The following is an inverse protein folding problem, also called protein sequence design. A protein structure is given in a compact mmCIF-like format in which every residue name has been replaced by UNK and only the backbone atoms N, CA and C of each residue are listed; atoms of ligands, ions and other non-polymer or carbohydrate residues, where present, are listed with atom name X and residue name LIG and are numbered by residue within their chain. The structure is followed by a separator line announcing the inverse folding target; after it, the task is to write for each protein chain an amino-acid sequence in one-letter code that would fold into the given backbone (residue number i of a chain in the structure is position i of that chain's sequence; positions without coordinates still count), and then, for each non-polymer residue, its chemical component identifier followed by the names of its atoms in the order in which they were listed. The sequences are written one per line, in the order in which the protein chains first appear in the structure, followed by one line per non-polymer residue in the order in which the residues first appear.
data_IF_069037852217
#
_entry.id   IF_069037852217
#
_cell.length_a   1.000
_cell.length_b   1.000
_cell.length_c   1.000
_cell.angle_alpha   90.00
_cell.angle_beta   90.00
_cell.angle_gamma   90.00
#
_symmetry.space_group_name_H-M   'P 1'
#
loop_
_entity.id
_entity.type
_entity.pdbx_description
1 polymer ?
#
# COMPACT_ATOMS: atom_id res chain seq x y z
N UNK A 1 18.58 7.06 12.65
CA UNK A 1 17.28 6.55 12.48
C UNK A 1 17.24 5.15 12.45
N UNK A 2 17.62 4.26 13.67
CA UNK A 2 17.52 3.11 13.25
C UNK A 2 16.72 2.53 14.61
N UNK A 3 15.38 2.55 15.22
CA UNK A 3 14.81 1.93 15.67
C UNK A 3 14.49 0.60 15.47
N UNK A 4 14.60 0.24 14.66
CA UNK A 4 14.58 -1.26 14.44
C UNK A 4 16.08 -1.94 14.81
N UNK A 5 17.17 -1.33 14.61
CA UNK A 5 18.42 -1.58 15.31
C UNK A 5 18.55 -1.97 16.97
N UNK A 6 18.06 -1.15 17.22
CA UNK A 6 17.69 -0.55 18.92
C UNK A 6 17.06 -1.76 19.81
N UNK A 7 15.54 -1.97 18.95
CA UNK A 7 15.04 -3.01 19.42
C UNK A 7 15.36 -4.64 18.92
N UNK A 8 15.94 -4.42 18.10
CA UNK A 8 16.63 -6.16 17.84
C UNK A 8 17.56 -6.60 18.41
N UNK A 9 18.23 -5.72 19.06
CA UNK A 9 19.24 -6.18 20.22
C UNK A 9 19.74 -7.08 20.78
N UNK A 10 18.33 -7.86 21.15
CA UNK A 10 17.94 -9.06 22.20
C UNK A 10 16.69 -9.17 22.09
N UNK A 11 16.15 -10.44 22.12
CA UNK A 11 14.31 -10.80 22.33
C UNK A 11 13.68 -10.27 23.45
N UNK A 12 14.41 -9.85 24.88
CA UNK A 12 13.77 -8.97 25.69
C UNK A 12 14.07 -7.63 25.32
N UNK A 13 14.17 -7.14 24.38
CA UNK A 13 13.95 -5.82 24.27
C UNK A 13 13.58 -5.51 22.51
N UNK A 14 13.28 -6.45 22.04
CA UNK A 14 12.01 -6.53 21.01
C UNK A 14 10.83 -6.90 21.33
N UNK A 15 10.39 -7.57 22.63
CA UNK A 15 9.07 -7.63 23.20
C UNK A 15 8.86 -6.46 23.87
N UNK A 16 10.09 -5.95 24.61
CA UNK A 16 10.02 -4.43 24.99
C UNK A 16 9.25 -3.33 24.14
N UNK A 17 9.82 -3.12 23.14
CA UNK A 17 9.64 -2.48 22.33
C UNK A 17 8.25 -2.38 21.18
N UNK A 18 7.81 -4.10 20.85
CA UNK A 18 6.53 -4.63 20.38
C UNK A 18 5.26 -4.04 21.37
N UNK A 19 5.85 -4.32 22.69
CA UNK A 19 4.62 -3.56 23.57
C UNK A 19 4.39 -2.32 23.72
N UNK A 20 5.53 -1.47 23.63
CA UNK A 20 5.73 -0.23 23.53
C UNK A 20 4.72 0.55 21.92
N UNK A 21 5.32 -0.20 21.28
CA UNK A 21 4.53 0.54 20.17
C UNK A 21 3.22 -0.18 19.63
N UNK A 22 2.45 -1.04 20.52
CA UNK A 22 0.88 -1.09 20.59
C UNK A 22 0.55 -0.61 21.50
N UNK A 23 1.38 0.21 22.90
CA UNK A 23 0.63 0.90 23.83
C UNK A 23 0.56 2.17 23.13
N UNK A 24 1.79 2.59 22.38
CA UNK A 24 1.28 3.73 21.64
C UNK A 24 0.58 4.29 20.46
N UNK A 25 -0.05 2.87 19.88
CA UNK A 25 -1.35 2.91 19.14
C UNK A 25 -2.30 2.92 20.18
N UNK A 26 -2.62 2.54 21.38
CA UNK A 26 -3.97 2.34 22.60
C UNK A 26 -4.00 3.62 22.75
N UNK A 27 -2.93 4.45 23.39
CA UNK A 27 -3.09 5.95 23.96
C UNK A 27 -2.52 6.71 23.60
N UNK A 28 -3.01 8.46 23.99
CA UNK A 28 -2.16 9.33 22.91
C UNK A 28 -1.00 10.12 23.41
N UNK A 29 -0.28 9.46 24.54
CA UNK A 29 0.61 9.60 25.63
C UNK A 29 1.61 8.77 25.82
N UNK A 30 2.47 8.46 25.34
CA UNK A 30 3.65 7.60 26.07
C UNK A 30 4.82 8.28 25.01
N UNK A 31 5.87 8.42 26.25
CA UNK A 31 7.44 9.00 25.87
C UNK A 31 8.15 7.47 25.87
N UNK A 32 8.87 6.93 24.76
CA UNK A 32 8.89 5.34 24.24
C UNK A 32 9.94 5.15 25.76
N UNK A 33 10.17 4.91 27.17
CA UNK A 33 10.86 4.79 28.24
C UNK A 33 12.07 3.96 27.69
N UNK A 34 13.38 4.14 27.86
CA UNK A 34 14.64 3.53 27.49
C UNK A 34 15.62 3.85 26.51
N UNK A 35 14.77 4.44 25.77
CA UNK A 35 15.41 5.37 24.36
C UNK A 35 16.07 6.19 24.06
N UNK A 36 17.63 6.37 23.90
CA UNK A 36 18.61 7.57 24.19
C UNK A 36 17.46 8.95 23.53
N UNK A 37 17.72 10.77 24.15
CA UNK A 37 16.75 11.29 23.59
C UNK A 37 17.46 11.86 21.69
N UNK A 38 18.22 10.76 21.26
CA UNK A 38 18.73 10.83 19.81
C UNK A 38 18.02 10.31 19.16
N UNK A 39 16.39 9.35 19.50
CA UNK A 39 15.95 8.84 18.79
C UNK A 39 14.52 9.84 18.78
N UNK A 40 14.60 10.95 17.60
CA UNK A 40 13.70 11.53 17.52
C UNK A 40 13.08 10.43 16.52
N UNK A 41 11.38 10.58 16.40
CA UNK A 41 10.89 10.34 15.68
C UNK A 41 10.41 11.51 15.18
N UNK A 42 10.61 11.78 13.84
CA UNK A 42 10.42 12.89 12.83
C UNK A 42 9.22 13.40 13.11
N UNK A 43 9.34 14.56 14.26
CA UNK A 43 8.33 15.43 14.42
C UNK A 43 9.11 16.83 12.79
N UNK A 44 8.09 16.25 11.83
CA UNK A 44 8.70 17.65 10.74
C UNK A 44 8.68 18.93 11.32
N UNK A 45 9.10 19.30 11.49
CA UNK A 45 8.88 21.31 11.62
C UNK A 45 8.79 22.08 10.38
N UNK A 46 7.94 22.03 9.68
CA UNK A 46 7.05 23.59 9.16
C UNK A 46 6.44 23.81 7.93
N UNK A 47 5.18 24.37 8.39
CA UNK A 47 3.84 25.58 7.36
C UNK A 47 3.56 24.42 6.48
N UNK A 48 3.12 22.80 6.06
CA UNK A 48 2.31 22.38 5.98
C UNK A 48 1.83 21.32 6.41
N UNK A 49 0.95 21.31 7.85
CA UNK A 49 1.11 20.45 8.70
C UNK A 49 -0.32 19.73 8.23
N UNK A 50 -0.01 18.56 7.78
CA UNK A 50 -0.57 17.04 7.40
C UNK A 50 -0.06 15.92 6.94
N UNK A 51 1.17 15.75 7.29
CA UNK A 51 1.49 14.29 7.42
C UNK A 51 2.44 13.62 8.84
N UNK A 52 2.22 14.71 9.85
CA UNK A 52 2.73 14.34 10.80
C UNK A 52 2.03 12.22 11.01
N UNK A 53 3.69 11.71 10.94
CA UNK A 53 3.60 10.88 11.87
C UNK A 53 3.38 11.12 13.39
N UNK A 54 2.05 11.04 13.17
CA UNK A 54 1.32 12.03 14.83
C UNK A 54 0.63 12.78 14.93
N UNK A 55 -0.87 12.66 15.20
CA UNK A 55 -2.09 14.31 15.11
C UNK A 55 -2.77 14.01 16.46
N UNK A 56 -2.23 14.58 17.49
CA UNK A 56 -3.42 15.31 18.71
C UNK A 56 -4.17 16.09 18.21
N UNK A 57 -5.42 15.70 18.43
CA UNK A 57 -5.91 17.52 18.39
C UNK A 57 -6.85 17.20 19.37
N UNK A 58 -7.15 18.73 20.05
CA UNK A 58 -7.75 19.36 20.99
C UNK A 58 -9.54 18.96 20.30
N UNK A 59 -10.40 18.41 21.81
CA UNK A 59 -11.95 18.75 21.58
C UNK A 59 -12.31 20.02 22.44
N UNK A 60 -12.86 20.92 21.07
CA UNK A 60 -13.72 22.30 21.78
C UNK A 60 -15.15 22.03 22.06
N UNK A 61 -15.49 22.33 23.26
CA UNK A 61 -16.69 21.71 23.39
C UNK A 61 -18.07 22.21 22.89
N UNK A 62 -18.05 21.89 21.43
CA UNK A 62 -19.10 22.53 20.61
C UNK A 62 -19.71 21.40 20.07
N UNK A 63 -20.81 20.74 20.32
CA UNK A 63 -21.43 19.69 19.93
C UNK A 63 -22.10 19.80 18.44
N UNK A 64 -21.46 20.00 17.54
CA UNK A 64 -21.63 19.81 16.12
C UNK A 64 -21.23 19.83 14.79
N UNK A 65 -21.41 18.21 14.36
CA UNK A 65 -20.86 17.68 13.68
C UNK A 65 -21.00 18.75 11.74
N UNK A 66 -20.47 19.06 11.23
CA UNK A 66 -20.30 19.43 9.74
C UNK A 66 -19.70 18.16 9.14
N UNK A 67 -20.93 16.78 8.56
CA UNK A 67 -20.68 15.83 8.22
C UNK A 67 -20.20 15.74 6.26
N UNK A 68 -19.13 16.41 6.23
CA UNK A 68 -18.89 16.69 5.13
C UNK A 68 -18.10 15.39 4.44
N UNK A 69 -16.58 15.55 5.21
CA UNK A 69 -15.78 14.33 4.75
C UNK A 69 -15.69 13.20 5.36
N UNK A 70 -16.49 12.56 5.94
CA UNK A 70 -16.75 11.91 7.18
C UNK A 70 -17.75 11.17 7.00
N UNK A 71 -17.31 10.41 5.37
CA UNK A 71 -18.32 9.05 5.03
C UNK A 71 -17.42 7.44 5.86
N UNK A 72 -18.34 7.70 6.80
CA UNK A 72 -18.75 6.13 6.97
C UNK A 72 -19.62 6.07 5.89
N UNK A 73 -19.27 4.34 5.21
CA UNK A 73 -19.97 4.24 4.04
C UNK A 73 -21.46 4.50 4.68
N UNK A 74 -22.07 5.57 4.38
CA UNK A 74 -23.73 5.85 4.79
C UNK A 74 -23.98 5.71 3.29
N UNK A 75 -25.15 4.51 3.25
CA UNK A 75 -25.92 4.27 2.18
C UNK A 75 -26.33 5.84 1.75
N UNK A 76 -26.48 6.29 0.56
CA UNK A 76 -27.22 7.32 0.02
C UNK A 76 -28.99 6.72 0.32
N UNK A 77 -29.63 7.19 1.20
CA UNK A 77 -31.13 6.70 0.61
C UNK A 77 -31.56 7.09 -0.35
N UNK A 78 -31.54 6.25 -0.90
CA UNK A 78 -32.80 5.87 -1.76
C UNK A 78 -34.21 5.50 -1.25
N UNK A 79 -34.58 6.06 -0.78
CA UNK A 79 -36.06 6.37 -0.51
C UNK A 79 -36.86 5.50 -1.15
N UNK A 80 -37.21 4.05 -1.25
CA UNK A 80 -38.26 3.40 -1.62
C UNK A 80 -38.26 2.16 -0.28
N UNK A 81 -39.31 3.13 0.76
CA UNK A 81 -39.83 2.74 1.31
C UNK A 81 -41.57 2.36 0.90
N UNK A 82 -41.81 1.49 0.29
CA UNK A 82 -43.12 0.92 -0.49
C UNK A 82 -43.61 0.72 0.99
N UNK A 83 -44.53 0.86 1.43
CA UNK A 83 -45.43 0.17 2.49
C UNK A 83 -46.62 -0.54 1.52
N UNK A 84 -46.68 -1.70 1.28
CA UNK A 84 -47.71 -2.16 1.73
C UNK A 84 -48.17 -3.74 0.72
N UNK A 85 -48.67 -4.65 1.15
CA UNK A 85 -50.08 -5.93 1.07
C UNK A 85 -50.21 -6.27 -0.34
N UNK A 86 -49.65 -7.53 -0.61
CA UNK A 86 -50.29 -8.69 -1.19
C UNK A 86 -50.00 -8.23 -2.95
N UNK A 87 -48.78 -8.68 -3.13
CA UNK A 87 -48.13 -8.69 -5.06
C UNK A 87 -47.38 -9.91 -5.03
N UNK A 88 -48.18 -10.98 -5.46
CA UNK A 88 -48.00 -12.42 -5.89
C UNK A 88 -46.65 -11.51 -7.22
N UNK A 89 -45.86 -12.80 -7.15
CA UNK A 89 -44.87 -12.56 -8.09
C UNK A 89 -44.40 -11.26 -8.95
N UNK A 90 -42.76 -10.97 -8.63
CA UNK A 90 -42.03 -10.11 -10.04
C UNK A 90 -40.72 -10.40 -9.18
N UNK A 91 -39.77 -11.18 -9.75
CA UNK A 91 -38.45 -10.89 -9.32
C UNK A 91 -37.82 -9.23 -9.59
N UNK A 92 -37.43 -9.03 -7.97
CA UNK A 92 -37.14 -7.58 -8.34
C UNK A 92 -35.43 -7.70 -8.47
N UNK A 93 -35.55 -7.26 -9.54
CA UNK A 93 -34.00 -6.39 -10.62
C UNK A 93 -33.40 -5.86 -8.91
N UNK A 94 -33.03 -6.73 -8.15
CA UNK A 94 -32.06 -5.57 -7.15
C UNK A 94 -31.41 -4.70 -8.64
N UNK A 95 -31.41 -3.43 -8.15
CA UNK A 95 -30.55 -2.08 -8.75
C UNK A 95 -29.62 -2.41 -8.36
N UNK A 96 -28.71 -2.72 -9.26
CA UNK A 96 -27.26 -2.83 -8.70
C UNK A 96 -26.75 -1.22 -7.80
N UNK A 97 -26.26 -1.12 -6.68
CA UNK A 97 -25.52 -0.69 -5.37
C UNK A 97 -24.82 -0.39 -6.10
N UNK A 98 -24.23 0.72 -7.05
CA UNK A 98 -22.79 0.58 -7.54
C UNK A 98 -22.19 1.77 -6.35
N UNK A 99 -21.00 2.17 -5.99
CA UNK A 99 -20.40 3.52 -4.96
C UNK A 99 -19.93 4.15 -5.96
N UNK A 100 -20.88 5.66 -5.59
CA UNK A 100 -20.08 6.31 -6.46
C UNK A 100 -19.67 7.36 -5.20
N UNK A 101 -17.94 7.30 -5.05
CA UNK A 101 -17.33 8.38 -4.02
C UNK A 101 -17.30 9.89 -4.19
N UNK A 102 -18.15 10.47 -2.88
CA UNK A 102 -18.55 11.93 -2.99
C UNK A 102 -16.50 12.28 -3.31
N UNK A 103 -16.71 13.58 -4.49
CA UNK A 103 -15.80 14.22 -4.35
C UNK A 103 -14.70 14.86 -3.32
N UNK A 104 -13.56 14.44 -3.14
CA UNK A 104 -12.60 14.75 -2.16
C UNK A 104 -12.07 16.21 -2.64
N UNK A 105 -11.90 17.12 -1.52
CA UNK A 105 -11.13 18.02 -2.67
C UNK A 105 -9.96 18.89 -1.75
N UNK A 106 -8.86 18.27 -1.67
CA UNK A 106 -7.42 17.98 -0.84
C UNK A 106 -7.06 19.58 -0.64
N UNK A 107 -7.39 20.36 -1.54
CA UNK A 107 -7.16 21.98 -1.12
C UNK A 107 -7.53 22.12 0.39
N UNK A 108 -9.29 22.31 0.01
CA UNK A 108 -10.03 21.97 1.56
C UNK A 108 -9.85 21.65 2.56
N UNK A 109 -9.61 19.82 2.42
CA UNK A 109 -9.25 19.32 3.59
C UNK A 109 -8.18 19.42 4.38
N UNK A 110 -7.13 20.45 3.56
CA UNK A 110 -5.57 21.19 4.04
C UNK A 110 -6.27 21.81 5.19
N UNK A 111 -7.10 22.66 5.22
CA UNK A 111 -7.70 23.71 5.71
C UNK A 111 -8.75 22.96 6.77
N UNK A 112 -9.50 22.53 6.57
CA UNK A 112 -10.20 21.19 7.35
C UNK A 112 -9.60 21.13 8.84
N UNK A 113 -10.74 21.68 10.27
CA UNK A 113 -10.41 21.25 11.61
C UNK A 113 -10.80 19.85 11.26
N UNK A 114 -10.76 19.06 10.41
CA UNK A 114 -11.58 17.45 11.10
C UNK A 114 -10.85 16.19 10.78
N UNK A 115 -11.03 15.67 11.96
CA UNK A 115 -10.26 14.28 12.64
C UNK A 115 -9.96 13.32 11.30
N UNK A 116 -8.95 13.15 10.95
CA UNK A 116 -8.88 12.24 9.81
C UNK A 116 -9.27 10.60 10.39
N UNK A 117 -10.02 9.57 9.00
CA UNK A 117 -10.58 8.28 9.81
C UNK A 117 -9.44 7.61 9.63
N UNK A 118 -8.17 7.62 8.80
CA UNK A 118 -7.01 6.50 9.24
C UNK A 118 -5.80 7.32 9.89
N UNK A 119 -6.25 8.60 10.52
CA UNK A 119 -5.81 10.12 10.78
C UNK A 119 -4.29 8.98 12.12
N UNK A 120 -4.54 7.85 12.61
CA UNK A 120 -3.62 6.99 13.29
C UNK A 120 -2.70 7.09 12.86
N UNK A 121 -1.33 7.01 13.73
CA UNK A 121 -0.05 7.27 13.70
C UNK A 121 0.56 6.04 13.37
N UNK A 122 1.10 6.00 12.06
CA UNK A 122 1.79 4.65 11.46
C UNK A 122 3.43 5.20 11.69
N UNK A 123 3.96 4.41 12.95
CA UNK A 123 5.12 4.96 13.29
C UNK A 123 6.22 4.34 12.19
N UNK A 124 6.98 4.97 11.84
CA UNK A 124 8.06 3.93 11.11
C UNK A 124 9.23 3.65 11.78
N UNK A 125 9.72 2.44 11.99
CA UNK A 125 10.85 1.60 12.50
C UNK A 125 11.78 2.00 11.60
N UNK A 126 11.76 2.15 10.54
CA UNK A 126 12.87 2.17 9.68
C UNK A 126 12.98 2.69 8.23
N UNK A 127 13.38 3.90 8.31
CA UNK A 127 13.47 4.77 6.68
C UNK A 127 14.74 4.19 5.94
N UNK A 128 14.15 3.90 4.55
CA UNK A 128 15.35 3.73 3.62
C UNK A 128 16.24 4.97 3.66
N UNK A 129 17.44 4.58 3.00
CA UNK A 129 18.46 5.89 3.11
C UNK A 129 19.25 6.11 1.63
N UNK A 130 18.67 4.26 1.13
CA UNK A 130 19.06 4.46 -0.13
C UNK A 130 17.99 5.69 -1.35
N UNK A 131 17.15 5.98 -0.49
CA UNK A 131 16.29 6.62 -1.29
C UNK A 131 15.12 7.60 -0.53
N UNK A 132 15.43 8.99 -1.12
CA UNK A 132 14.36 9.77 -0.11
C UNK A 132 14.59 10.36 1.27
N UNK A 133 16.40 10.18 1.14
CA UNK A 133 16.74 10.09 3.15
C UNK A 133 17.05 11.87 3.45
N UNK A 134 16.09 12.38 5.12
CA UNK A 134 16.03 13.42 4.97
C UNK A 134 17.51 13.66 5.49
N UNK A 135 18.01 12.93 5.49
CA UNK A 135 19.58 13.62 6.15
C UNK A 135 20.74 13.13 4.67
N UNK A 136 20.20 13.51 3.50
CA UNK A 136 20.91 13.73 2.33
C UNK A 136 20.47 14.32 1.72
N UNK A 137 21.09 14.85 0.62
CA UNK A 137 20.87 16.09 -0.28
C UNK A 137 19.32 15.66 -1.08
N UNK A 138 18.42 16.49 -1.77
CA UNK A 138 17.60 15.71 -2.59
C UNK A 138 18.17 15.31 -3.67
N UNK A 139 17.62 13.87 -4.61
CA UNK A 139 18.54 13.40 -5.66
C UNK A 139 16.98 13.56 -7.04
N UNK A 140 17.59 13.87 -7.82
CA UNK A 140 16.58 13.61 -8.65
C UNK A 140 16.55 12.54 -9.71
N UNK A 141 15.53 11.90 -9.68
CA UNK A 141 15.43 10.66 -10.27
C UNK A 141 13.84 10.65 -11.13
N UNK A 142 14.41 9.81 -11.84
CA UNK A 142 13.48 9.25 -13.16
C UNK A 142 12.07 8.53 -12.64
N UNK A 143 12.74 7.76 -11.87
CA UNK A 143 11.37 6.31 -10.90
C UNK A 143 11.98 6.09 -9.57
N UNK A 144 11.34 6.26 -8.69
CA UNK A 144 10.87 5.32 -7.74
C UNK A 144 10.24 3.85 -7.51
N UNK A 145 10.69 2.98 -7.61
CA UNK A 145 9.64 1.68 -7.43
C UNK A 145 9.31 1.14 -6.10
N UNK A 146 8.77 1.19 -5.62
CA UNK A 146 7.70 1.01 -4.01
C UNK A 146 7.04 -0.92 -4.84
N UNK A 147 8.20 -1.34 -3.96
CA UNK A 147 8.06 -3.17 -3.73
C UNK A 147 6.89 -3.58 -2.59
N UNK A 148 5.78 -3.52 -2.37
CA UNK A 148 4.91 -4.54 -1.45
C UNK A 148 6.01 -5.81 -1.22
N UNK A 149 6.56 -6.20 -0.14
CA UNK A 149 7.23 -7.14 0.32
C UNK A 149 6.80 -7.87 1.52
N UNK A 150 6.66 -9.24 1.68
CA UNK A 150 6.17 -9.96 3.11
C UNK A 150 7.20 -9.76 4.13
N UNK A 151 6.79 -9.56 5.33
CA UNK A 151 7.96 -9.45 6.66
C UNK A 151 9.26 -10.64 6.24
N UNK A 152 8.99 -11.95 6.17
CA UNK A 152 10.04 -13.10 5.83
C UNK A 152 10.06 -13.08 4.38
N UNK A 153 10.00 -12.84 3.50
CA UNK A 153 9.87 -13.07 1.59
C UNK A 153 11.50 -12.78 1.49
N UNK A 154 12.45 -12.79 2.51
CA UNK A 154 14.14 -12.48 2.32
C UNK A 154 14.31 -13.09 0.84
N UNK A 155 14.29 -14.19 0.48
CA UNK A 155 14.71 -14.73 -1.02
C UNK A 155 14.22 -14.26 -2.14
N UNK A 156 13.08 -13.14 -2.14
CA UNK A 156 12.25 -12.46 -3.15
C UNK A 156 13.12 -11.40 -2.83
N UNK A 157 13.10 -10.90 -1.81
CA UNK A 157 14.11 -9.83 -1.82
C UNK A 157 15.68 -9.62 -2.35
N UNK A 158 16.03 -11.08 -1.91
CA UNK A 158 17.16 -11.29 -2.33
C UNK A 158 17.23 -11.68 -3.99
N UNK A 159 16.46 -11.79 -4.26
CA UNK A 159 16.21 -12.61 -6.39
C UNK A 159 15.97 -10.97 -6.61
N UNK A 160 15.27 -10.08 -6.10
CA UNK A 160 15.21 -8.78 -6.49
C UNK A 160 16.24 -8.09 -6.91
N UNK A 161 16.89 -8.06 -5.65
CA UNK A 161 18.83 -6.91 -5.44
C UNK A 161 19.48 -7.65 -6.53
N UNK A 162 19.08 -9.10 -7.12
CA UNK A 162 19.94 -10.46 -7.64
C UNK A 162 19.76 -9.83 -9.10
N UNK A 163 18.93 -9.43 -9.77
CA UNK A 163 17.98 -9.77 -10.87
C UNK A 163 18.00 -8.03 -11.23
N UNK A 164 16.52 -7.59 -11.70
CA UNK A 164 15.78 -6.17 -11.99
C UNK A 164 16.34 -4.75 -11.45
N UNK A 165 16.96 -5.18 -10.03
CA UNK A 165 17.61 -4.09 -9.13
C UNK A 165 18.91 -3.96 -9.52
N UNK A 166 20.22 -4.63 -10.52
CA UNK A 166 21.30 -4.27 -10.69
C UNK A 166 21.22 -3.17 -11.48
N UNK A 167 22.42 -2.29 -11.28
CA UNK A 167 22.19 -0.96 -11.31
C UNK A 167 22.96 -0.71 -13.21
N UNK A 168 23.54 -1.64 -13.50
CA UNK A 168 24.34 -2.05 -15.12
C UNK A 168 22.69 -2.15 -15.83
N UNK A 169 21.72 -2.69 -15.39
CA UNK A 169 20.69 -2.95 -16.41
C UNK A 169 19.56 -1.25 -16.37
N UNK A 170 20.39 0.07 -16.29
CA UNK A 170 19.05 0.99 -15.71
C UNK A 170 20.53 2.09 -16.28
N UNK A 171 20.71 1.80 -17.22
CA UNK A 171 21.56 2.62 -17.76
C UNK A 171 21.26 4.12 -18.51
N UNK A 172 21.68 5.10 -17.77
CA UNK A 172 21.07 6.76 -18.25
C UNK A 172 19.88 6.63 -17.36
N UNK A 173 19.59 6.25 -16.41
CA UNK A 173 18.36 6.09 -16.04
C UNK A 173 18.32 6.12 -14.20
N UNK A 174 17.78 6.98 -13.37
CA UNK A 174 18.23 7.56 -12.42
C UNK A 174 16.41 7.00 -11.74
N UNK A 175 16.95 5.11 -10.92
CA UNK A 175 15.99 4.54 -10.14
C UNK A 175 16.57 4.32 -8.52
N UNK A 176 15.62 4.49 -8.12
CA UNK A 176 15.42 3.86 -6.76
C UNK A 176 14.56 3.10 -6.49
N UNK A 177 14.62 1.62 -5.35
CA UNK A 177 13.95 1.01 -5.14
C UNK A 177 13.65 1.13 -3.83
N UNK A 178 12.38 0.77 -3.32
CA UNK A 178 12.46 0.64 -1.62
C UNK A 178 11.06 -0.48 -1.39
N UNK A 179 11.86 -1.40 -0.80
CA UNK A 179 10.90 -2.50 0.31
C UNK A 179 10.16 -1.80 0.97
N UNK A 180 8.51 -2.33 1.45
CA UNK A 180 7.74 -2.05 1.96
C UNK A 180 7.07 -2.75 2.36
N UNK A 181 7.63 -3.13 3.99
CA UNK A 181 7.19 -4.44 5.26
C UNK A 181 6.46 -3.86 6.44
N UNK A 182 5.99 -4.47 7.32
CA UNK A 182 5.61 -4.34 8.82
C UNK A 182 6.61 -4.78 9.60
N UNK A 183 6.16 -5.40 10.74
CA UNK A 183 6.68 -6.36 11.75
C UNK A 183 5.98 -7.85 11.68
N UNK A 184 6.87 -8.40 12.59
CA UNK A 184 6.54 -9.95 12.71
C UNK A 184 5.27 -9.93 12.79
N UNK A 185 4.11 -10.80 12.98
CA UNK A 185 3.03 -10.95 14.04
C UNK A 185 3.01 -12.02 15.21
N UNK A 186 2.56 -11.75 15.91
CA UNK A 186 2.93 -13.10 17.05
C UNK A 186 1.45 -13.86 17.32
N UNK A 187 1.91 -15.21 16.94
CA UNK A 187 1.06 -15.80 16.98
C UNK A 187 -0.03 -15.89 15.47
N UNK A 188 0.57 -15.62 14.87
CA UNK A 188 0.20 -14.80 13.14
C UNK A 188 -0.39 -16.71 12.70
N UNK A 189 -1.50 -17.06 12.55
CA UNK A 189 -2.27 -17.73 11.93
C UNK A 189 -2.33 -17.63 10.27
N UNK A 190 -3.09 -18.54 9.61
CA UNK A 190 -3.27 -17.97 8.28
C UNK A 190 -5.06 -18.26 8.30
N UNK A 191 -5.46 -18.45 9.05
CA UNK A 191 -6.99 -18.65 9.44
C UNK A 191 -7.12 -17.17 9.67
N UNK A 192 -8.45 -16.48 9.12
CA UNK A 192 -8.89 -15.22 9.62
C UNK A 192 -10.09 -15.18 9.44
N UNK A 193 -10.49 -14.26 10.51
CA UNK A 193 -11.78 -14.04 11.17
C UNK A 193 -12.11 -12.54 10.98
N UNK A 194 -13.67 -12.87 10.32
CA UNK A 194 -14.08 -11.59 9.75
C UNK A 194 -15.67 -11.24 9.11
N UNK A 195 -16.51 -10.21 10.41
CA UNK A 195 -18.43 -10.45 10.10
C UNK A 195 -18.92 -11.57 9.79
N UNK A 196 -18.14 -13.25 10.94
CA UNK A 196 -18.82 -14.41 10.89
C UNK A 196 -18.03 -15.45 9.58
N UNK A 197 -17.03 -14.70 9.25
CA UNK A 197 -16.98 -15.36 7.72
C UNK A 197 -15.40 -15.83 8.31
N UNK A 198 -15.10 -17.03 7.98
CA UNK A 198 -13.68 -17.64 8.43
C UNK A 198 -12.91 -18.17 6.93
N UNK A 199 -11.62 -17.48 6.92
CA UNK A 199 -10.88 -17.43 5.76
C UNK A 199 -9.65 -18.27 5.93
N UNK A 200 -9.28 -19.13 5.25
CA UNK A 200 -7.95 -19.67 5.59
C UNK A 200 -7.23 -18.92 4.18
N UNK A 201 -6.27 -18.50 4.61
CA UNK A 201 -5.76 -17.95 3.11
C UNK A 201 -4.43 -19.31 1.95
N UNK A 202 -4.40 -20.33 3.08
CA UNK A 202 -3.43 -21.18 2.24
C UNK A 202 -1.92 -20.88 1.73
N UNK A 203 -1.40 -20.00 2.37
CA UNK A 203 -0.10 -19.26 1.45
C UNK A 203 1.68 -19.52 1.94
N UNK A 204 1.73 -19.63 0.94
CA UNK A 204 3.64 -19.65 0.79
C UNK A 204 3.85 -18.81 1.84
N UNK A 205 3.50 -17.54 2.15
CA UNK A 205 3.55 -16.75 3.54
C UNK A 205 3.82 -17.42 4.52
N UNK A 206 2.60 -17.74 4.83
CA UNK A 206 2.21 -19.06 6.14
C UNK A 206 2.93 -19.75 6.73
N UNK A 207 3.80 -20.92 5.47
CA UNK A 207 5.04 -20.94 5.60
C UNK A 207 6.18 -20.91 6.04
N UNK A 208 6.45 -19.85 5.35
CA UNK A 208 7.80 -18.78 6.02
C UNK A 208 7.35 -18.21 7.61
N UNK A 209 6.12 -18.07 7.85
CA UNK A 209 5.93 -18.03 9.37
C UNK A 209 5.95 -19.20 9.70
N UNK A 210 6.09 -19.90 9.81
CA UNK A 210 5.94 -20.77 10.45
C UNK A 210 7.89 -21.45 11.11
N UNK A 211 8.49 -21.04 10.04
CA UNK A 211 9.82 -21.08 10.22
C UNK A 211 10.67 -20.31 11.62
N UNK A 212 9.90 -19.32 11.87
CA UNK A 212 10.16 -17.82 12.91
C UNK A 212 9.02 -18.54 13.84
N UNK A 213 8.12 -19.31 14.11
CA UNK A 213 7.00 -19.63 15.41
C UNK A 213 7.63 -19.50 16.65
N UNK A 214 8.78 -20.22 16.64
CA UNK A 214 9.03 -20.24 17.97
C UNK A 214 9.82 -19.32 18.09
N UNK A 215 10.45 -17.84 17.58
CA UNK A 215 11.35 -17.09 17.94
C UNK A 215 10.62 -15.53 17.01
N UNK A 216 9.69 -14.66 17.30
CA UNK A 216 9.04 -13.73 16.04
C UNK A 216 10.93 -12.56 16.08
N UNK A 217 11.52 -12.76 16.76
CA UNK A 217 12.53 -11.56 17.25
C UNK A 217 13.64 -12.37 16.31
N UNK A 218 13.79 -13.88 15.76
CA UNK A 218 15.17 -14.14 14.43
C UNK A 218 14.49 -13.58 13.71
N UNK A 219 13.19 -13.33 12.95
CA UNK A 219 12.76 -12.92 11.66
C UNK A 219 13.04 -11.11 11.97
N UNK A 220 12.98 -10.24 12.99
CA UNK A 220 13.06 -9.01 13.09
C UNK A 220 14.76 -8.83 13.22
N UNK A 221 15.24 -9.69 13.56
CA UNK A 221 16.32 -9.35 13.60
C UNK A 221 17.25 -9.75 12.35
N UNK A 222 16.52 -10.61 11.43
CA UNK A 222 17.66 -10.62 9.86
C UNK A 222 17.01 -9.73 9.25
N UNK A 223 15.78 -9.01 9.25
CA UNK A 223 14.99 -8.05 9.04
C UNK A 223 16.09 -6.86 9.13
N UNK A 224 16.50 -6.58 10.12
CA UNK A 224 17.28 -5.50 10.76
C UNK A 224 18.77 -5.04 10.25
N UNK A 225 19.33 -6.98 10.26
CA UNK A 225 20.68 -6.91 9.36
C UNK A 225 20.43 -6.77 8.12
N UNK A 226 19.67 -7.50 7.27
CA UNK A 226 19.14 -6.94 5.88
C UNK A 226 18.78 -5.18 5.34
N UNK A 227 18.44 -4.78 6.25
CA UNK A 227 17.79 -3.04 6.12
C UNK A 227 19.25 -2.71 6.09
N UNK A 228 20.08 -2.51 7.38
CA UNK A 228 21.59 -2.28 7.63
C UNK A 228 22.15 -2.44 6.35
N UNK A 229 21.90 -3.76 5.71
CA UNK A 229 23.34 -3.86 4.83
C UNK A 229 22.72 -3.17 3.42
N UNK A 230 21.63 -2.83 3.22
CA UNK A 230 21.29 -3.16 1.66
C UNK A 230 20.11 -1.13 1.76
N UNK A 231 20.08 -0.72 3.01
CA UNK A 231 19.56 0.86 2.91
C UNK A 231 18.36 0.95 1.89
N UNK A 232 17.46 0.22 1.94
CA UNK A 232 16.08 0.16 0.58
C UNK A 232 15.14 -0.59 1.56
N UNK A 233 14.81 -0.11 2.58
CA UNK A 233 14.02 -0.78 3.74
C UNK A 233 13.32 0.46 4.28
N UNK A 234 11.63 -0.16 3.94
CA UNK A 234 10.73 0.89 4.61
C UNK A 234 9.90 0.36 5.54
N UNK A 235 10.28 0.33 7.06
CA UNK A 235 9.60 -0.44 7.76
C UNK A 235 8.52 0.15 8.56
N UNK A 236 7.28 -0.26 8.61
CA UNK A 236 6.30 0.09 9.11
C UNK A 236 5.78 -0.39 10.68
N UNK A 237 4.69 0.56 11.55
CA UNK A 237 4.04 0.24 12.63
C UNK A 237 3.34 -1.13 12.88
N UNK A 238 3.50 -1.86 11.59
CA UNK A 238 1.99 -2.53 11.89
C UNK A 238 2.51 -4.21 11.62
N UNK A 239 1.19 -5.03 12.02
CA UNK A 239 1.21 -7.10 11.94
C UNK A 239 1.39 -6.42 10.15
N UNK A 240 2.66 -7.64 9.98
CA UNK A 240 2.72 -7.51 8.10
C UNK A 240 1.78 -8.68 7.83
N UNK A 241 0.27 -9.02 7.77
CA UNK A 241 -0.31 -9.68 6.95
C UNK A 241 -1.29 -9.30 6.55
N UNK A 242 -1.69 -10.11 5.70
CA UNK A 242 -2.83 -9.71 3.76
C UNK A 242 -3.85 -8.78 4.69
N UNK A 243 -4.46 -9.32 5.75
CA UNK A 243 -5.73 -7.82 5.36
C UNK A 243 -4.95 -6.70 6.23
N UNK A 244 -3.50 -6.47 6.28
CA UNK A 244 -3.11 -5.30 6.88
C UNK A 244 -2.23 -4.36 5.38
N UNK A 245 -2.61 -5.10 4.12
CA UNK A 245 -2.03 -4.37 3.21
C UNK A 245 -2.46 -3.18 2.83
N UNK A 246 -3.63 -2.82 3.21
CA UNK A 246 -3.79 -1.44 3.64
C UNK A 246 -3.08 -0.37 4.55
N UNK A 247 -2.58 -0.99 5.65
CA UNK A 247 -1.49 -0.11 6.34
C UNK A 247 -0.16 -0.06 5.75
N UNK A 248 0.12 -1.07 5.05
CA UNK A 248 1.44 -0.71 4.27
C UNK A 248 1.19 -0.03 2.64
N UNK A 249 0.16 0.08 1.95
CA UNK A 249 -0.13 1.21 1.22
C UNK A 249 0.07 2.16 1.77
N UNK A 250 -1.08 2.60 2.87
CA UNK A 250 -1.00 4.29 3.45
C UNK A 250 0.42 4.56 4.35
N UNK A 251 0.97 3.56 4.59
CA UNK A 251 2.62 3.55 4.61
C UNK A 251 3.44 4.05 3.23
N UNK A 252 3.27 3.44 2.51
CA UNK A 252 4.00 3.86 1.56
C UNK A 252 3.65 5.26 0.09
N UNK A 253 2.59 5.77 0.62
CA UNK A 253 1.73 6.94 0.14
C UNK A 253 2.36 8.13 1.37
N UNK A 254 2.02 7.81 2.56
CA UNK A 254 2.25 8.73 3.34
C UNK A 254 4.13 9.24 3.69
N UNK A 255 4.56 7.93 3.57
CA UNK A 255 6.12 7.98 2.97
C UNK A 255 6.49 8.83 1.57
N UNK A 256 6.07 8.43 0.69
CA UNK A 256 6.40 9.16 -0.51
C UNK A 256 6.54 10.34 -0.25
N UNK A 257 4.63 10.98 -0.12
CA UNK A 257 4.33 11.89 -0.19
C UNK A 257 4.97 12.98 0.86
N UNK A 258 5.66 12.75 1.75
CA UNK A 258 6.45 13.59 3.11
C UNK A 258 7.93 13.54 2.52
N UNK A 259 8.68 12.52 2.10
CA UNK A 259 10.17 12.31 1.60
C UNK A 259 10.53 12.65 0.68
N UNK A 260 9.80 12.24 -0.21
CA UNK A 260 10.16 12.16 -1.88
C UNK A 260 9.78 13.53 -2.28
N UNK A 261 9.47 14.37 -1.76
CA UNK A 261 8.95 15.75 -2.58
C UNK A 261 9.81 16.58 -3.45
N UNK A 262 9.54 16.53 -4.67
CA UNK A 262 10.29 17.16 -6.00
C UNK A 262 11.58 16.33 -6.16
N UNK A 263 11.70 15.00 -5.55
CA UNK A 263 12.96 14.50 -6.12
C UNK A 263 12.59 13.33 -7.59
N UNK A 264 11.49 13.07 -7.59
CA UNK A 264 10.80 12.17 -8.56
C UNK A 264 9.62 12.68 -9.43
N UNK A 265 9.15 12.57 -10.56
CA UNK A 265 8.19 12.66 -11.33
C UNK A 265 7.08 11.89 -11.20
N UNK A 266 7.25 10.20 -10.52
CA UNK A 266 6.75 9.13 -11.50
C UNK A 266 7.16 8.00 -10.11
N UNK A 267 6.01 7.26 -9.27
CA UNK A 267 6.16 6.03 -8.49
C UNK A 267 5.53 4.54 -9.49
N UNK A 268 6.21 3.81 -9.20
CA UNK A 268 5.98 2.44 -9.66
C UNK A 268 5.63 1.97 -8.69
N UNK A 269 4.33 1.07 -8.54
CA UNK A 269 4.09 0.38 -7.21
C UNK A 269 3.86 -0.97 -7.82
N UNK A 270 4.63 -2.54 -7.09
CA UNK A 270 4.44 -3.42 -7.52
C UNK A 270 4.87 -4.60 -6.22
N UNK A 271 4.35 -5.85 -6.50
CA UNK A 271 4.46 -6.74 -5.43
C UNK A 271 5.90 -7.39 -5.66
N UNK A 272 5.84 -8.33 -4.72
CA UNK A 272 7.22 -8.95 -4.58
C UNK A 272 7.45 -10.23 -5.09
N UNK A 273 6.50 -10.91 -5.74
CA UNK A 273 6.27 -12.00 -6.79
C UNK A 273 6.03 -10.95 -8.13
N UNK A 274 6.46 -10.20 -8.52
CA UNK A 274 7.02 -9.35 -10.24
C UNK A 274 7.91 -8.77 -10.21
N UNK A 275 8.78 -9.18 -11.25
CA UNK A 275 10.04 -8.80 -11.65
C UNK A 275 9.91 -7.74 -12.56
N UNK A 276 10.96 -6.59 -12.47
CA UNK A 276 10.78 -5.60 -13.97
C UNK A 276 11.10 -6.00 -14.68
N UNK A 277 10.97 -5.30 -15.88
CA UNK A 277 11.67 -5.64 -17.20
C UNK A 277 12.26 -4.01 -17.54
N UNK A 278 13.51 -4.25 -17.18
CA UNK A 278 14.56 -2.66 -17.29
C UNK A 278 14.48 -2.20 -18.71
N UNK A 279 14.51 -2.47 -19.52
CA UNK A 279 14.55 -1.48 -20.76
C UNK A 279 13.45 -1.10 -21.35
N UNK A 280 11.94 -2.37 -21.26
CA UNK A 280 11.12 -1.78 -21.49
C UNK A 280 10.24 -0.52 -20.26
N UNK A 281 10.48 -0.66 -19.32
CA UNK A 281 10.62 0.14 -17.95
C UNK A 281 10.77 1.52 -18.30
N UNK A 282 12.61 1.77 -18.82
CA UNK A 282 13.05 2.91 -19.25
C UNK A 282 12.11 3.62 -20.55
N UNK A 283 11.80 2.74 -21.40
CA UNK A 283 10.77 3.01 -22.44
C UNK A 283 9.73 3.49 -22.36
N UNK A 284 9.33 2.64 -21.53
CA UNK A 284 7.79 3.62 -20.88
C UNK A 284 7.84 4.80 -20.26
N UNK A 285 8.87 4.79 -18.73
CA UNK A 285 9.07 5.93 -18.26
C UNK A 285 9.47 7.39 -19.40
N UNK A 286 9.87 7.17 -19.87
CA UNK A 286 10.74 8.30 -20.92
C UNK A 286 9.72 8.76 -22.61
N UNK A 287 8.81 7.70 -22.67
CA UNK A 287 7.53 7.87 -23.34
C UNK A 287 6.68 8.57 -22.75
N UNK A 288 6.87 9.23 -21.39
CA UNK A 288 5.44 9.89 -20.73
C UNK A 288 6.17 11.34 -20.63
N UNK A 289 5.40 12.16 -20.97
CA UNK A 289 6.25 13.73 -21.19
C UNK A 289 5.95 14.26 -19.96
N UNK A 290 7.01 14.95 -19.69
CA UNK A 290 7.56 16.03 -18.32
C UNK A 290 6.25 16.18 -18.04
N UNK A 291 5.13 17.15 -18.51
CA UNK A 291 3.79 17.66 -17.55
C UNK A 291 2.76 16.28 -17.73
N UNK A 292 3.10 15.32 -18.35
CA UNK A 292 2.04 14.02 -17.85
C UNK A 292 2.60 13.45 -17.00
N UNK A 293 3.84 12.99 -16.66
CA UNK A 293 4.34 11.77 -15.78
C UNK A 293 3.58 12.47 -14.40
N UNK A 294 3.73 13.66 -14.16
CA UNK A 294 3.44 13.60 -12.31
C UNK A 294 1.79 13.52 -12.24
N UNK A 295 1.15 13.65 -13.29
CA UNK A 295 -0.33 13.10 -13.34
C UNK A 295 -0.76 11.83 -13.61
N UNK A 296 0.05 11.23 -14.23
CA UNK A 296 -0.14 9.60 -14.45
C UNK A 296 -0.88 8.92 -13.82
N UNK A 297 -2.10 8.16 -14.06
CA UNK A 297 -2.60 7.17 -13.13
C UNK A 297 -2.81 6.10 -14.08
N UNK A 298 -2.03 5.49 -14.73
CA UNK A 298 -2.06 4.14 -15.04
C UNK A 298 -1.32 2.83 -14.25
N UNK A 299 -1.59 1.46 -15.28
CA UNK A 299 -1.60 0.03 -15.04
C UNK A 299 -2.99 -0.88 -15.37
N UNK A 300 -2.93 -1.72 -15.00
CA UNK A 300 -4.11 -2.78 -15.35
C UNK A 300 -5.51 -2.86 -14.73
N UNK A 301 -6.07 -2.11 -15.48
CA UNK A 301 -7.73 -1.60 -15.05
C UNK A 301 -8.67 -2.69 -14.70
N UNK A 302 -9.12 -3.22 -13.31
CA UNK A 302 -10.56 -3.92 -13.60
C UNK A 302 -11.77 -2.85 -13.57
N UNK A 303 -12.67 -3.04 -14.13
CA UNK A 303 -13.62 -2.43 -14.78
C UNK A 303 -14.89 -3.05 -14.17
N UNK A 304 -15.12 -4.33 -14.04
CA UNK A 304 -15.83 -5.02 -13.61
C UNK A 304 -16.64 -4.98 -12.51
N UNK A 305 -14.99 -4.72 -11.72
CA UNK A 305 -15.44 -4.46 -9.99
C UNK A 305 -16.65 -4.70 -9.46
N UNK A 306 -17.13 -6.14 -9.31
CA UNK A 306 -17.89 -6.72 -8.57
C UNK A 306 -17.69 -6.93 -6.80
N UNK A 307 -18.05 -6.55 -5.79
CA UNK A 307 -17.88 -6.81 -4.78
C UNK A 307 -17.98 -8.38 -4.17
N UNK A 308 -16.94 -9.47 -3.87
CA UNK A 308 -16.89 -10.48 -3.73
C UNK A 308 -17.45 -10.42 -2.49
N UNK A 309 -18.65 -11.46 -1.94
CA UNK A 309 -19.20 -11.51 -0.71
C UNK A 309 -19.44 -12.68 -0.51
N UNK A 310 -19.43 -12.85 1.17
CA UNK A 310 -18.76 -14.13 1.88
C UNK A 310 -20.08 -15.09 1.81
N UNK A 311 -21.29 -14.42 1.40
CA UNK A 311 -22.71 -15.73 0.67
C UNK A 311 -22.64 -15.94 -0.43
N UNK A 312 -21.59 -15.67 -1.25
CA UNK A 312 -21.96 -15.67 -3.05
C UNK A 312 -20.67 -16.85 -3.26
N UNK A 313 -21.10 -18.04 -3.29
CA UNK A 313 -20.26 -19.13 -3.96
C UNK A 313 -19.15 -19.49 -4.92
N UNK A 314 -19.32 -17.89 -5.27
CA UNK A 314 -18.92 -17.86 -7.06
C UNK A 314 -17.54 -17.10 -6.58
N UNK A 315 -17.28 -16.67 -5.62
CA UNK A 315 -16.22 -15.94 -5.66
C UNK A 315 -14.87 -16.89 -4.00
N UNK A 316 -14.07 -16.30 -4.69
CA UNK A 316 -12.63 -17.05 -3.56
C UNK A 316 -12.74 -15.86 -2.30
N UNK A 317 -12.92 -16.71 -1.27
CA UNK A 317 -13.15 -15.88 0.55
C UNK A 317 -11.99 -14.88 0.65
N UNK A 318 -11.11 -15.28 0.16
CA UNK A 318 -9.91 -14.28 0.25
C UNK A 318 -9.82 -13.04 0.18
N UNK A 319 -11.20 -13.03 -0.93
CA UNK A 319 -10.82 -11.49 -1.38
C UNK A 319 -12.47 -10.70 -0.93
N UNK A 320 -13.24 -11.93 -0.44
CA UNK A 320 -14.89 -11.38 0.20
C UNK A 320 -14.73 -10.22 1.00
N UNK A 321 -15.60 -9.18 0.84
CA UNK A 321 -16.07 -7.96 1.81
C UNK A 321 -17.12 -8.06 2.11
N UNK A 322 -17.62 -8.14 3.76
CA UNK A 322 -18.75 -7.78 3.89
C UNK A 322 -19.64 -6.78 3.96
N UNK A 323 -20.83 -6.70 4.25
CA UNK A 323 -21.59 -5.36 3.63
C UNK A 323 -21.59 -4.41 5.03
N UNK A 324 -20.77 -4.73 5.98
CA UNK A 324 -20.42 -3.58 7.19
C UNK A 324 -19.61 -3.01 7.18
N UNK A 325 -18.52 -3.73 6.10
CA UNK A 325 -17.20 -3.04 5.80
C UNK A 325 -17.14 -2.69 4.69
N UNK A 326 -17.96 -2.92 3.62
CA UNK A 326 -18.18 -1.84 2.54
C UNK A 326 -19.40 -2.14 1.94
N UNK A 327 -20.49 -1.41 1.65
CA UNK A 327 -22.19 -1.65 1.78
C UNK A 327 -22.35 -1.83 0.34
N UNK A 328 -21.73 -1.07 -0.86
CA UNK A 328 -22.29 -1.36 -2.13
C UNK A 328 -21.57 -2.45 -2.98
N UNK A 329 -23.01 -3.18 -3.83
CA UNK A 329 -22.38 -4.27 -4.81
C UNK A 329 -20.83 -4.12 -5.74
N UNK A 330 -20.88 -2.88 -5.97
CA UNK A 330 -19.67 -2.90 -6.81
C UNK A 330 -18.37 -1.82 -6.61
N UNK A 331 -17.15 -1.83 -6.63
CA UNK A 331 -15.85 -1.20 -6.20
C UNK A 331 -16.04 -0.02 -7.62
N UNK A 332 -15.53 1.19 -7.37
CA UNK A 332 -15.84 1.82 -8.58
C UNK A 332 -13.78 1.12 -9.00
N UNK A 333 -13.77 1.63 -10.87
CA UNK A 333 -12.53 1.23 -11.17
C UNK A 333 -11.34 1.48 -10.20
N UNK A 334 -10.35 0.31 -10.48
CA UNK A 334 -9.19 0.30 -9.65
C UNK A 334 -7.91 -0.66 -10.20
N UNK A 335 -7.14 -0.88 -10.31
CA UNK A 335 -5.83 -1.72 -10.59
C UNK A 335 -6.01 -3.10 -10.17
N UNK A 336 -5.25 -3.72 -11.15
CA UNK A 336 -5.49 -5.21 -10.40
C UNK A 336 -3.87 -4.95 -9.79
N UNK A 337 -3.82 -5.86 -8.20
CA UNK A 337 -2.91 -5.93 -7.50
C UNK A 337 -1.25 -6.56 -8.19
N UNK A 338 -0.91 -6.41 -9.53
CA UNK A 338 0.07 -6.83 -9.92
C UNK A 338 1.11 -5.85 -9.93
N UNK A 339 0.46 -4.56 -10.38
CA UNK A 339 0.81 -3.38 -10.18
C UNK A 339 0.70 -2.04 -11.23
N UNK A 340 1.25 -0.86 -10.61
CA UNK A 340 0.50 0.29 -11.39
C UNK A 340 1.51 1.49 -11.13
N UNK A 341 1.29 2.52 -11.78
CA UNK A 341 2.42 3.46 -12.16
C UNK A 341 1.39 4.67 -11.72
N UNK A 342 1.43 6.02 -10.50
CA UNK A 342 1.05 7.18 -10.19
C UNK A 342 2.73 8.18 -10.10
N UNK A 343 1.53 9.45 -11.12
CA UNK A 343 2.41 10.73 -10.29
C UNK A 343 2.46 11.28 -9.46
N UNK A 344 3.79 11.94 -8.90
CA UNK A 344 4.22 12.16 -7.83
C UNK A 344 2.61 13.25 -7.34
N UNK A 345 2.26 13.90 -7.77
CA UNK A 345 1.05 14.76 -7.83
C UNK A 345 -0.08 14.02 -6.84
N UNK A 346 -0.44 13.16 -8.09
CA UNK A 346 -1.24 11.98 -7.33
C UNK A 346 -1.24 11.10 -6.03
N UNK A 347 0.09 10.59 -6.16
CA UNK A 347 0.91 10.24 -4.71
C UNK A 347 0.51 11.32 -3.42
N UNK A 348 0.73 12.66 -3.98
CA UNK A 348 0.60 13.77 -2.71
C UNK A 348 -0.75 13.73 -2.23
N UNK A 349 -1.58 13.87 -3.19
CA UNK A 349 -3.53 14.11 -3.32
C UNK A 349 -3.73 12.96 -2.44
N UNK A 350 -3.38 11.92 -3.23
CA UNK A 350 -3.68 9.83 -2.51
C UNK A 350 -3.26 10.22 -1.26
N UNK A 351 -2.58 10.85 -1.03
CA UNK A 351 -1.86 10.61 0.49
C UNK A 351 -2.54 10.89 1.50
N UNK A 352 -3.13 12.46 1.23
CA UNK A 352 -4.00 13.17 2.22
C UNK A 352 -5.46 12.59 1.93
N UNK A 353 -6.01 11.88 0.62
CA UNK A 353 -7.40 11.54 0.21
C UNK A 353 -7.31 10.06 1.16
N UNK A 354 -6.40 9.50 1.03
CA UNK A 354 -6.84 8.41 2.37
C UNK A 354 -6.51 8.45 3.81
N UNK A 355 -6.55 9.40 4.36
CA UNK A 355 -6.28 10.23 5.61
C UNK A 355 -8.29 10.39 6.29
N UNK A 356 -8.62 10.30 5.02
CA UNK A 356 -10.30 10.77 4.60
C UNK A 356 -11.21 9.86 4.64
N UNK A 357 -10.04 8.71 4.14
CA UNK A 357 -11.46 7.57 3.36
C UNK A 357 -10.93 6.64 4.09
N UNK A 358 -12.48 6.09 4.34
CA UNK A 358 -13.04 4.76 5.23
C UNK A 358 -11.95 3.71 4.44
N UNK A 359 -10.55 3.13 5.09
CA UNK A 359 -10.28 1.92 4.76
C UNK A 359 -11.13 0.29 4.79
N UNK A 360 -10.87 -0.37 3.59
CA UNK A 360 -11.38 -1.53 3.82
C UNK A 360 -9.94 -3.02 3.75
N UNK A 361 -10.26 -3.93 4.14
CA UNK A 361 -8.92 -5.01 3.95
C UNK A 361 -7.99 -4.90 2.39
N UNK A 362 -9.09 -4.99 1.25
CA UNK A 362 -8.58 -5.02 0.36
C UNK A 362 -7.78 -3.78 -0.27
N UNK A 363 -6.69 -3.60 -0.31
CA UNK A 363 -5.62 -2.39 -0.42
C UNK A 363 -6.32 -2.29 -2.05
N UNK A 364 -6.05 -2.90 -3.20
CA UNK A 364 -6.13 -2.62 -4.43
C UNK A 364 -7.35 -1.96 -4.72
N UNK A 365 -8.56 -2.50 -4.24
CA UNK A 365 -10.01 -1.93 -4.51
C UNK A 365 -10.03 -0.42 -3.27
N UNK A 366 -9.59 -0.46 -2.33
CA UNK A 366 -9.37 0.83 -1.05
C UNK A 366 -8.77 1.90 -2.05
N UNK A 367 -7.37 1.99 -2.65
CA UNK A 367 -6.63 2.98 -3.94
C UNK A 367 -7.69 3.29 -4.98
N UNK A 368 -8.35 2.72 -5.49
CA UNK A 368 -9.39 2.52 -6.53
C UNK A 368 -10.79 3.87 -5.75
N UNK A 369 -11.40 3.71 -4.77
CA UNK A 369 -11.49 4.03 -3.81
C UNK A 369 -11.09 5.72 -3.43
N UNK A 370 -10.16 5.51 -3.26
CA UNK A 370 -9.51 6.83 -3.08
C UNK A 370 -9.35 7.95 -4.21
N UNK A 371 -8.62 7.11 -5.46
CA UNK A 371 -8.75 7.78 -6.53
C UNK A 371 -10.07 8.14 -7.19
N UNK A 372 -11.42 7.61 -7.75
CA UNK A 372 -12.18 7.90 -7.62
C UNK A 372 -12.85 9.07 -6.66
N UNK A 373 -12.66 9.51 -5.34
CA UNK A 373 -12.84 10.74 -4.61
C UNK A 373 -12.05 11.87 -5.00
N UNK A 374 -10.57 11.65 -5.89
CA UNK A 374 -9.75 12.46 -6.11
C UNK A 374 -10.51 13.04 -7.95
N UNK A 375 -11.49 12.58 -8.52
CA UNK A 375 -12.15 12.33 -9.47
C UNK A 375 -10.92 12.03 -10.74
N UNK A 376 -10.02 11.14 -10.53
CA UNK A 376 -8.83 10.37 -11.16
C UNK A 376 -9.63 9.24 -11.75
N UNK A 377 -9.41 9.57 -13.58
CA UNK A 377 -9.23 8.42 -14.62
C UNK A 377 -8.16 7.31 -14.65
N UNK A 378 -8.46 6.27 -14.56
CA UNK A 378 -7.77 5.37 -14.63
C UNK A 378 -7.23 5.03 -15.86
N UNK A 379 -6.16 4.98 -16.29
CA UNK A 379 -5.69 4.02 -17.42
C UNK A 379 -5.29 2.73 -17.68
N UNK A 380 -5.74 2.10 -18.81
CA UNK A 380 -5.11 0.81 -18.83
C UNK A 380 -3.83 0.84 -19.70
N UNK A 381 -3.08 0.33 -19.12
CA UNK A 381 -1.70 0.16 -19.86
C UNK A 381 -1.53 -1.12 -20.03
N UNK A 382 -1.23 -1.43 -21.29
CA UNK A 382 -0.70 -2.80 -21.87
C UNK A 382 0.09 -3.37 -21.47
N UNK A 383 1.58 -2.48 -20.95
CA UNK A 383 2.47 -2.55 -20.51
C UNK A 383 2.31 -3.63 -19.00
N UNK A 384 1.21 -3.63 -18.60
CA UNK A 384 1.06 -4.31 -16.90
C UNK A 384 -0.13 -5.48 -17.78
N UNK A 385 -0.11 -6.51 -17.59
CA UNK A 385 -1.13 -7.68 -18.09
C UNK A 385 -0.57 -9.12 -17.08
N UNK A 386 -1.77 -9.75 -16.66
CA UNK A 386 -2.01 -11.06 -16.51
C UNK A 386 -1.65 -11.96 -17.28
N UNK A 387 -1.69 -11.79 -18.89
CA UNK A 387 -1.71 -12.85 -19.71
C UNK A 387 0.12 -12.60 -19.78
N UNK A 388 0.93 -13.70 -19.42
CA UNK A 388 2.28 -13.73 -19.64
C UNK A 388 2.82 -15.24 -20.69
N UNK A 389 1.60 -15.20 -21.52
CA UNK A 389 2.11 -16.22 -22.25
C UNK A 389 2.52 -15.45 -23.50
N UNK A 390 3.71 -16.06 -24.15
CA UNK A 390 4.45 -15.46 -25.25
C UNK A 390 4.31 -16.12 -26.76
N UNK A 391 4.17 -15.83 -27.95
CA UNK A 391 5.09 -15.34 -28.71
C UNK A 391 5.58 -13.95 -29.05
N UNK A 392 4.44 -13.06 -29.43
CA UNK A 392 4.49 -11.68 -29.84
C UNK A 392 4.08 -10.59 -29.17
N UNK A 393 3.85 -10.37 -27.45
CA UNK A 393 3.23 -9.61 -26.96
C UNK A 393 4.22 -9.61 -25.63
N UNK A 394 5.59 -9.83 -25.52
CA UNK A 394 6.02 -9.77 -24.39
C UNK A 394 6.81 -8.52 -25.02
N UNK A 395 6.96 -7.60 -25.79
CA UNK A 395 7.83 -6.35 -26.02
C UNK A 395 7.85 -5.48 -25.56
N UNK A 396 6.45 -5.24 -24.46
CA UNK A 396 6.33 -4.10 -24.21
C UNK A 396 5.60 -4.32 -22.94
N UNK A 397 5.73 -5.01 -22.43
CA UNK A 397 5.57 -5.94 -21.00
C UNK A 397 6.42 -5.12 -19.96
N UNK A 398 5.98 -4.60 -18.72
CA UNK A 398 7.23 -3.76 -17.59
C UNK A 398 7.45 -4.34 -16.55
N UNK A 399 6.15 -5.79 -15.85
CA UNK A 399 6.45 -6.38 -14.85
C UNK A 399 6.34 -7.85 -15.61
N UNK A 400 6.94 -8.88 -14.87
CA UNK A 400 6.58 -10.58 -15.24
C UNK A 400 6.78 -11.00 -13.89
N UNK A 401 5.77 -11.94 -13.48
CA UNK A 401 5.64 -13.15 -12.63
C UNK A 401 7.38 -13.87 -12.51
N UNK A 402 7.93 -13.76 -11.31
CA UNK A 402 9.61 -13.94 -10.97
C UNK A 402 9.30 -15.51 -11.13
N UNK A 403 8.51 -16.30 -11.01
CA UNK A 403 8.44 -17.43 -11.41
C UNK A 403 8.25 -18.14 -12.98
N UNK A 404 8.19 -17.11 -14.18
CA UNK A 404 8.23 -17.48 -15.38
C UNK A 404 9.41 -16.88 -15.78
N UNK A 405 10.04 -15.39 -15.14
CA UNK A 405 11.28 -14.30 -15.64
C UNK A 405 12.25 -15.10 -14.87
N UNK A 406 12.44 -16.48 -14.22
CA UNK A 406 14.30 -17.13 -14.28
C UNK A 406 14.08 -18.17 -15.19
N UNK A 407 13.48 -17.98 -16.20
CA UNK A 407 13.29 -19.28 -17.49
C UNK A 407 13.84 -18.07 -18.53
N UNK A 408 12.93 -17.09 -18.78
CA UNK A 408 12.65 -16.09 -20.07
C UNK A 408 13.56 -14.86 -20.23
N UNK A 409 14.05 -14.40 -19.01
CA UNK A 409 15.20 -13.18 -18.52
C UNK A 409 16.52 -14.04 -18.14
N UNK A 410 17.48 -13.20 -19.35
CA UNK A 410 18.80 -13.37 -19.06
C UNK A 410 19.26 -12.01 -17.88
N UNK A 411 19.03 -12.36 -16.77
CA UNK A 411 19.44 -10.84 -16.05
C UNK A 411 20.95 -10.43 -15.94
N UNK A 412 21.43 -10.89 -16.49
CA UNK A 412 23.05 -10.10 -16.82
C UNK A 412 23.28 -9.27 -17.68
N UNK A 413 21.98 -9.78 -19.10
CA UNK A 413 21.78 -8.35 -19.88
C UNK A 413 20.49 -7.80 -20.17
N UNK A 414 19.70 -8.32 -19.19
CA UNK A 414 18.13 -7.93 -18.97
C UNK A 414 17.47 -7.72 -20.49
N UNK A 415 17.48 -9.01 -21.27
CA UNK A 415 17.55 -9.19 -22.27
C UNK A 415 15.80 -10.32 -22.05
N UNK A 416 14.94 -10.54 -23.15
CA UNK A 416 14.03 -11.60 -23.13
C UNK A 416 14.63 -12.65 -24.06
N UNK A 417 14.59 -13.97 -23.52
CA UNK A 417 15.49 -15.01 -23.73
C UNK A 417 14.16 -15.86 -25.05
N UNK A 418 14.42 -15.21 -26.26
CA UNK A 418 13.70 -16.20 -27.35
C UNK A 418 13.53 -17.97 -27.34
N UNK A 419 12.30 -18.13 -26.64
CA UNK A 419 11.97 -20.00 -26.93
C UNK A 419 12.30 -20.26 -28.22
#
# INVERSE_FOLDING_TARGET
MKMLSICTKSEQKWLQCVDQLNDLRITNYVRLSGFQPSVRLFQTPLNYGLLDIQIPFTINSENHMNDMLNERYVLSNSSDVIPMSNVKSSVKMRKSNVHHPKYFNVKEALHAIEKPVNGGSIIVVQLPTSACSPTKPPESLDLIVIVKSCIYCFDKRSYARDTYMKSHLWKDFRIRFVFVVGLPTPNETDVYHFDGVTVNLGRKASELSKLYESSRWIAAKKLSDESGKFNDMLVGSFHDTYFNLTSKMILSYRWAATFCKGQTPLYLFVDDDYALLPENTIRLVRSLNASVSRSTVGGFVHYTSVVARPSKEKFDLKWSVSVNEYPWDYYPPYFYGIGYLLGSDIVSDASVAMAFTQSIRIDDSFLGIVLSRLNRTLTNMKEFSLDESIPENKSCLVIIDIDIAGDVINWKTGDIMNY
#
